data_IF_612159688899
#
_entry.id   IF_612159688899
#
_cell.length_a   1.000
_cell.length_b   1.000
_cell.length_c   1.000
_cell.angle_alpha   90.00
_cell.angle_beta   90.00
_cell.angle_gamma   90.00
#
_symmetry.space_group_name_H-M   'P 1'
#
loop_
_entity.id
_entity.type
_entity.pdbx_description
1 polymer ?
#
# COMPACT_ATOMS: atom_id res chain seq x y z
N UNK A 1 -5.12 19.95 -5.03
CA UNK A 1 -4.30 19.83 -4.28
C UNK A 1 -3.79 21.29 -3.16
N UNK A 2 -3.97 22.51 -3.57
CA UNK A 2 -3.76 24.07 -3.13
C UNK A 2 -4.33 24.06 -1.62
N UNK A 3 -5.27 23.23 -1.12
CA UNK A 3 -6.05 23.41 0.11
C UNK A 3 -5.10 22.72 1.18
N UNK A 4 -3.85 22.02 0.82
CA UNK A 4 -3.18 21.38 2.07
C UNK A 4 -1.77 21.80 1.94
N UNK A 5 -1.27 22.52 1.46
CA UNK A 5 0.12 22.72 0.87
C UNK A 5 0.68 23.39 1.85
N UNK A 6 0.06 23.61 2.85
CA UNK A 6 0.94 24.52 4.03
C UNK A 6 0.37 24.16 5.04
N UNK A 7 0.04 23.00 5.24
CA UNK A 7 -0.77 22.00 6.39
C UNK A 7 0.30 21.59 7.39
N UNK A 8 0.43 21.79 8.58
CA UNK A 8 0.84 20.99 9.28
C UNK A 8 -0.54 19.95 10.68
N UNK A 9 0.03 18.69 10.97
CA UNK A 9 -1.01 18.19 11.60
C UNK A 9 0.25 17.61 12.98
N UNK A 10 -0.62 17.18 13.81
CA UNK A 10 0.00 16.70 15.01
C UNK A 10 0.49 14.85 15.01
N UNK A 11 1.85 14.36 15.30
CA UNK A 11 2.41 13.47 15.53
C UNK A 11 3.63 14.02 13.62
N UNK A 12 4.03 15.64 14.01
CA UNK A 12 5.00 15.63 13.20
C UNK A 12 4.34 15.61 11.34
N UNK A 13 3.46 15.54 10.69
CA UNK A 13 2.98 15.28 9.67
C UNK A 13 2.48 16.45 9.34
N UNK A 14 3.47 16.81 7.87
CA UNK A 14 2.75 17.80 7.02
C UNK A 14 3.26 17.58 5.46
N UNK A 15 2.69 18.54 4.71
CA UNK A 15 2.53 18.62 3.16
C UNK A 15 4.05 18.54 2.80
N UNK A 16 4.38 17.39 2.30
CA UNK A 16 5.71 17.94 1.61
C UNK A 16 5.69 17.85 -0.37
N UNK A 17 5.89 18.75 -0.64
CA UNK A 17 5.44 18.50 -2.42
C UNK A 17 6.96 18.45 -2.96
N UNK A 18 6.69 17.74 -3.81
CA UNK A 18 7.97 16.66 -4.76
C UNK A 18 7.26 16.96 -6.12
N UNK A 19 8.57 17.00 -6.88
CA UNK A 19 8.03 17.30 -8.26
C UNK A 19 8.32 16.28 -9.32
N UNK A 20 6.98 16.28 -9.88
CA UNK A 20 6.49 15.10 -10.63
C UNK A 20 7.48 15.55 -11.93
N UNK A 21 8.67 14.54 -12.73
CA UNK A 21 9.27 14.69 -14.00
C UNK A 21 9.07 13.69 -14.58
N UNK A 22 8.27 13.82 -15.48
CA UNK A 22 7.58 12.79 -16.79
C UNK A 22 9.13 12.25 -17.78
N UNK A 23 8.91 11.41 -18.55
CA UNK A 23 10.08 10.80 -19.15
C UNK A 23 9.58 10.92 -20.34
N UNK A 24 10.15 10.84 -21.42
CA UNK A 24 9.95 10.96 -22.68
C UNK A 24 10.48 9.95 -23.49
N UNK A 25 11.06 8.63 -22.71
CA UNK A 25 11.19 7.62 -22.95
C UNK A 25 10.69 6.32 -23.62
N UNK A 26 10.51 5.87 -24.65
CA UNK A 26 9.49 5.14 -25.21
C UNK A 26 10.14 3.49 -25.42
N UNK A 27 9.10 2.88 -25.43
CA UNK A 27 9.88 0.74 -25.87
C UNK A 27 9.47 0.99 -26.76
N UNK A 28 9.66 0.12 -27.61
CA UNK A 28 9.13 -0.68 -28.92
C UNK A 28 7.67 -1.12 -29.02
N UNK A 29 7.32 -0.93 -27.33
CA UNK A 29 5.56 -1.96 -27.06
C UNK A 29 4.99 -0.88 -26.79
N UNK A 30 5.02 0.50 -26.77
CA UNK A 30 4.45 1.76 -25.86
C UNK A 30 3.56 1.91 -26.88
N UNK A 31 2.11 2.04 -26.08
CA UNK A 31 1.00 2.22 -26.92
C UNK A 31 -0.15 3.41 -25.98
N UNK A 32 0.89 4.61 -26.38
CA UNK A 32 0.45 5.92 -26.09
C UNK A 32 -0.49 6.79 -26.72
N UNK A 33 -0.93 6.57 -27.89
CA UNK A 33 -1.88 6.74 -28.97
C UNK A 33 -1.23 5.69 -29.96
N UNK A 34 -2.43 5.02 -30.15
CA UNK A 34 -2.62 4.48 -31.77
C UNK A 34 -3.86 5.40 -32.06
N UNK A 35 -2.83 5.89 -32.92
CA UNK A 35 -4.03 7.28 -33.67
C UNK A 35 -5.29 6.37 -34.47
N UNK A 36 -4.91 5.47 -34.38
CA UNK A 36 -6.54 4.41 -34.76
C UNK A 36 -7.59 4.32 -33.93
N UNK A 37 -8.83 5.10 -34.49
CA UNK A 37 -10.18 5.19 -33.68
C UNK A 37 -10.60 3.46 -33.12
N UNK A 38 -9.51 2.38 -33.58
CA UNK A 38 -10.37 1.10 -33.27
C UNK A 38 -9.14 0.29 -32.49
N UNK A 39 -8.40 0.92 -32.25
CA UNK A 39 -7.56 -0.36 -31.37
C UNK A 39 -7.49 0.22 -29.46
N UNK A 40 -7.99 -0.86 -28.99
CA UNK A 40 -8.45 -1.19 -27.70
C UNK A 40 -7.02 -1.15 -26.79
N UNK A 41 -7.26 -0.12 -25.88
CA UNK A 41 -6.01 -0.38 -25.24
C UNK A 41 -5.74 -0.84 -23.88
N UNK A 42 -5.06 -2.36 -24.16
CA UNK A 42 -5.30 -3.22 -22.70
C UNK A 42 -4.20 -3.19 -21.92
N UNK A 43 -4.37 -2.55 -20.71
CA UNK A 43 -3.12 -2.60 -19.75
C UNK A 43 -2.64 -4.33 -19.47
N UNK A 44 -1.61 -4.26 -19.26
CA UNK A 44 -0.89 -5.43 -18.47
C UNK A 44 -1.45 -5.97 -17.71
N UNK A 45 -1.70 -7.43 -17.43
CA UNK A 45 -1.85 -7.88 -16.18
C UNK A 45 -0.72 -8.76 -15.43
N UNK A 46 -0.01 -8.16 -15.72
CA UNK A 46 1.44 -8.52 -14.90
C UNK A 46 2.07 -7.34 -14.10
N UNK A 47 2.77 -7.69 -12.91
CA UNK A 47 3.63 -6.04 -11.69
C UNK A 47 4.48 -6.85 -11.28
N UNK A 48 5.49 -6.29 -11.42
CA UNK A 48 6.62 -6.39 -11.07
C UNK A 48 7.05 -5.72 -9.94
N UNK A 49 7.59 -5.46 -8.24
CA UNK A 49 8.45 -5.40 -7.53
C UNK A 49 9.70 -5.88 -7.49
N UNK A 50 10.46 -4.89 -6.56
CA UNK A 50 11.81 -5.10 -6.66
C UNK A 50 12.83 -4.62 -5.34
N UNK A 51 12.93 -5.12 -4.47
CA UNK A 51 13.98 -4.60 -3.46
C UNK A 51 14.89 -5.28 -2.93
N UNK A 52 15.88 -4.59 -2.07
CA UNK A 52 17.08 -5.43 -1.80
C UNK A 52 16.61 -6.87 -0.87
N UNK A 53 17.00 -8.02 -1.84
CA UNK A 53 16.53 -9.24 -1.78
C UNK A 53 15.29 -9.67 -1.70
N UNK A 54 14.23 -8.60 -2.53
CA UNK A 54 13.10 -9.37 -3.07
C UNK A 54 13.00 -9.32 -4.48
N UNK A 55 12.60 -10.26 -5.28
CA UNK A 55 12.16 -9.83 -6.69
C UNK A 55 10.90 -10.66 -6.66
N UNK A 56 9.86 -10.03 -7.56
CA UNK A 56 8.60 -11.03 -7.40
C UNK A 56 7.78 -10.28 -9.10
N UNK A 57 7.51 -11.44 -9.50
CA UNK A 57 6.48 -10.88 -10.79
C UNK A 57 4.89 -11.38 -10.64
N UNK A 58 4.27 -10.60 -10.67
CA UNK A 58 2.63 -11.22 -10.39
C UNK A 58 1.98 -11.50 -11.74
N UNK A 59 1.08 -12.19 -11.82
CA UNK A 59 0.18 -12.20 -12.98
C UNK A 59 -0.94 -12.39 -12.76
N UNK A 60 -1.81 -11.36 -12.55
CA UNK A 60 -3.39 -11.61 -12.49
C UNK A 60 -3.73 -11.50 -11.14
N UNK A 61 -2.34 -10.56 -10.44
CA UNK A 61 -2.30 -10.51 -9.26
C UNK A 61 -1.51 -11.56 -8.15
N UNK A 62 -1.34 -12.82 -8.80
CA UNK A 62 -0.34 -13.95 -8.07
C UNK A 62 0.93 -14.08 -8.55
N UNK A 63 1.72 -14.87 -8.04
CA UNK A 63 3.07 -14.83 -7.78
C UNK A 63 3.15 -16.15 -9.25
N UNK A 64 3.87 -15.42 -10.15
CA UNK A 64 3.82 -16.28 -11.74
C UNK A 64 4.48 -17.64 -11.13
N UNK A 65 3.45 -18.75 -11.66
CA UNK A 65 3.52 -20.05 -11.45
C UNK A 65 2.94 -20.53 -10.21
N UNK A 66 2.03 -19.87 -9.51
CA UNK A 66 1.19 -20.26 -8.18
C UNK A 66 -0.17 -19.80 -9.01
N UNK A 67 -1.08 -20.49 -8.62
CA UNK A 67 -2.91 -20.33 -8.45
C UNK A 67 -3.29 -19.56 -7.89
N UNK A 68 -4.26 -18.68 -7.83
CA UNK A 68 -4.81 -17.62 -7.62
C UNK A 68 -5.51 -18.51 -5.96
N UNK A 69 -5.53 -19.57 -5.93
CA UNK A 69 -6.02 -20.03 -4.44
C UNK A 69 -5.00 -20.50 -3.81
N UNK A 70 -3.93 -20.47 -3.99
CA UNK A 70 -2.96 -21.01 -2.90
C UNK A 70 -2.38 -19.64 -2.36
N UNK A 71 -2.33 -19.87 -1.23
CA UNK A 71 -1.55 -18.73 -0.59
C UNK A 71 -0.33 -18.50 -0.48
N UNK A 72 0.56 -19.83 -0.86
CA UNK A 72 1.76 -19.07 -1.37
C UNK A 72 1.88 -18.18 -2.26
N UNK A 73 0.79 -18.22 -3.44
CA UNK A 73 0.98 -16.98 -4.47
C UNK A 73 0.68 -15.66 -4.46
N UNK A 74 0.49 -15.38 -2.48
CA UNK A 74 0.65 -13.97 -2.45
C UNK A 74 1.92 -13.48 -2.11
N UNK A 75 1.83 -12.13 -2.93
CA UNK A 75 3.16 -11.36 -3.00
C UNK A 75 3.79 -11.04 -1.33
N UNK A 76 4.74 -11.00 -1.65
CA UNK A 76 5.75 -10.40 -0.35
C UNK A 76 5.04 -9.20 0.07
N UNK A 77 4.63 -8.22 -0.64
CA UNK A 77 4.10 -7.26 -0.07
C UNK A 77 2.15 -7.45 0.25
N UNK A 78 2.27 -8.03 0.37
CA UNK A 78 0.78 -8.71 0.99
C UNK A 78 0.37 -7.71 2.05
N UNK A 79 -0.80 -7.18 2.33
CA UNK A 79 -1.39 -6.73 3.55
C UNK A 79 -0.83 -7.76 5.12
N UNK A 80 -1.04 -9.29 4.68
CA UNK A 80 -0.37 -10.54 5.84
C UNK A 80 0.67 -10.39 5.91
N UNK A 81 1.57 -10.44 4.77
CA UNK A 81 2.65 -10.62 5.38
C UNK A 81 3.52 -9.48 5.56
N UNK A 82 3.35 -8.05 5.44
CA UNK A 82 3.85 -6.79 6.11
C UNK A 82 3.24 -6.72 7.28
N UNK A 83 2.02 -7.79 7.98
CA UNK A 83 1.85 -7.00 8.92
C UNK A 83 2.13 -8.16 10.07
N UNK A 84 2.51 -9.34 9.28
CA UNK A 84 3.41 -9.98 10.15
C UNK A 84 4.92 -9.47 10.42
N UNK A 85 5.26 -9.07 9.15
CA UNK A 85 6.88 -8.59 9.38
C UNK A 85 7.01 -7.33 10.22
N UNK A 86 5.59 -6.59 10.49
CA UNK A 86 5.94 -5.33 11.87
C UNK A 86 5.82 -6.58 12.71
N UNK A 87 4.78 -7.06 13.10
CA UNK A 87 4.89 -7.84 14.42
C UNK A 87 6.28 -8.36 14.88
N UNK A 88 7.12 -9.41 14.06
CA UNK A 88 8.21 -9.70 14.49
C UNK A 88 9.04 -8.74 14.37
N UNK A 89 8.92 -7.58 13.83
CA UNK A 89 10.23 -6.32 14.12
C UNK A 89 9.68 -5.78 15.84
N UNK A 90 8.42 -5.44 15.69
CA UNK A 90 8.28 -5.35 17.41
C UNK A 90 8.62 -6.36 18.28
N UNK A 91 8.59 -7.96 17.75
CA UNK A 91 8.99 -8.38 18.79
C UNK A 91 10.26 -8.32 19.27
N UNK A 92 11.38 -8.43 17.92
CA UNK A 92 12.63 -8.25 17.99
C UNK A 92 13.39 -7.34 18.83
N UNK A 93 12.94 -6.02 18.85
CA UNK A 93 12.96 -4.50 19.61
C UNK A 93 12.36 -4.72 21.23
N UNK A 94 11.87 -5.78 21.16
CA UNK A 94 11.52 -6.16 22.80
C UNK A 94 10.85 -4.16 23.45
N UNK A 95 10.12 -3.25 22.65
CA UNK A 95 10.06 -1.96 22.97
C UNK A 95 8.98 -1.87 23.88
N UNK A 96 8.21 -1.84 25.25
CA UNK A 96 7.12 -1.89 26.03
C UNK A 96 6.11 -1.24 25.16
N UNK A 97 6.19 0.07 24.36
CA UNK A 97 5.37 0.94 24.39
C UNK A 97 5.11 0.30 23.26
N UNK A 98 5.42 -0.54 22.27
CA UNK A 98 4.79 -0.97 21.61
C UNK A 98 4.27 -3.13 21.60
N UNK A 99 4.12 -3.13 22.17
CA UNK A 99 3.84 -4.78 22.86
C UNK A 99 2.59 -4.64 22.68
N UNK A 100 1.63 -4.01 22.83
CA UNK A 100 0.26 -3.94 23.22
C UNK A 100 -0.08 -4.01 21.43
N UNK A 101 0.86 -3.52 20.73
CA UNK A 101 0.13 -3.62 18.96
C UNK A 101 0.19 -5.51 18.64
N UNK A 102 0.95 -6.24 19.85
CA UNK A 102 1.03 -7.73 19.22
C UNK A 102 -0.57 -8.12 19.92
N UNK A 103 -1.14 -7.26 21.04
CA UNK A 103 -2.59 -7.63 21.20
C UNK A 103 -3.53 -7.78 20.38
N UNK A 104 -3.39 -6.80 19.24
CA UNK A 104 -4.67 -6.79 18.24
C UNK A 104 -4.37 -8.27 17.62
N UNK A 105 -5.77 -8.75 17.60
CA UNK A 105 -6.18 -10.44 16.80
C UNK A 105 -6.58 -9.91 15.31
N UNK A 106 -6.53 -8.67 15.28
CA UNK A 106 -7.42 -8.64 13.55
C UNK A 106 -6.45 -7.19 12.91
N UNK A 107 -6.44 -6.94 11.99
CA UNK A 107 -5.47 -6.11 11.53
C UNK A 107 -6.39 -4.81 11.32
N UNK A 108 -7.63 -5.11 11.07
CA UNK A 108 -8.39 -3.43 11.26
C UNK A 108 -8.38 -2.96 12.48
N UNK A 109 -8.50 -3.80 13.58
CA UNK A 109 -8.02 -3.23 15.38
C UNK A 109 -6.42 -2.68 14.97
N UNK A 110 -5.73 -3.42 14.73
CA UNK A 110 -4.45 -2.88 14.55
C UNK A 110 -4.31 -1.15 13.79
N UNK A 111 -4.81 -1.00 13.13
CA UNK A 111 -4.91 0.03 12.37
C UNK A 111 -5.38 1.36 12.80
N UNK A 112 -6.71 0.49 13.77
CA UNK A 112 -7.28 1.91 14.61
C UNK A 112 -6.39 1.64 16.39
N UNK A 113 -5.40 1.28 16.78
CA UNK A 113 -4.77 1.83 17.47
C UNK A 113 -4.47 2.65 18.06
N UNK A 114 -4.45 3.54 19.17
CA UNK A 114 -4.69 4.94 19.11
C UNK A 114 -2.59 5.39 19.10
N UNK A 115 -2.10 4.42 19.10
CA UNK A 115 -0.60 5.06 18.11
C UNK A 115 -0.89 5.41 17.00
N UNK A 116 -1.69 5.15 16.11
CA UNK A 116 -1.68 5.70 14.66
C UNK A 116 -2.75 7.00 14.86
N UNK A 117 -3.49 7.55 15.91
CA UNK A 117 -4.49 8.09 15.85
C UNK A 117 -3.95 9.58 15.10
N UNK A 118 -2.49 10.01 15.51
CA UNK A 118 -2.13 11.21 14.51
C UNK A 118 -2.27 11.05 12.92
N UNK A 119 -1.62 9.48 13.11
CA UNK A 119 -1.88 8.97 11.27
C UNK A 119 -3.60 9.28 10.66
N UNK A 120 -4.07 8.67 11.30
CA UNK A 120 -5.50 8.42 10.90
C UNK A 120 -6.09 9.87 11.17
N UNK A 121 -6.20 11.21 11.66
CA UNK A 121 -6.49 11.99 11.66
C UNK A 121 -5.95 12.90 10.32
N UNK A 122 -5.21 12.77 10.34
CA UNK A 122 -4.07 13.37 8.60
C UNK A 122 -5.07 12.72 7.94
N UNK A 123 -5.22 11.43 7.49
CA UNK A 123 -5.50 10.86 6.36
C UNK A 123 -7.36 11.32 5.98
N UNK A 124 -7.95 11.57 7.30
CA UNK A 124 -9.37 12.04 7.06
C UNK A 124 -9.13 13.17 7.18
N UNK A 125 -8.33 14.44 7.37
CA UNK A 125 -8.17 15.68 7.01
C UNK A 125 -7.98 15.96 5.39
N UNK A 126 -7.31 15.38 5.09
CA UNK A 126 -6.53 15.23 3.88
C UNK A 126 -7.57 14.78 2.86
N UNK A 127 -8.22 13.70 3.25
CA UNK A 127 -9.55 13.20 2.09
C UNK A 127 -10.73 14.42 1.95
N UNK A 128 -10.96 14.90 3.88
CA UNK A 128 -12.42 16.00 3.77
C UNK A 128 -11.71 17.39 2.81
N UNK A 129 -10.54 17.66 2.71
CA UNK A 129 -9.97 18.85 2.24
C UNK A 129 -9.69 18.62 0.96
N UNK A 130 -8.53 17.93 0.43
CA UNK A 130 -8.37 17.64 -1.10
C UNK A 130 -8.39 16.48 -1.50
N UNK A 131 -8.92 15.58 -1.28
CA UNK A 131 -9.70 14.15 -2.27
C UNK A 131 -11.17 13.62 -2.13
N UNK A 132 -12.02 15.00 -2.34
CA UNK A 132 -13.47 14.51 -2.76
C UNK A 132 -13.51 13.78 -3.51
N UNK A 133 -14.17 12.66 -2.84
CA UNK A 133 -14.54 11.25 -3.99
C UNK A 133 -13.54 9.86 -3.40
N UNK A 134 -12.93 10.00 -2.57
CA UNK A 134 -11.77 8.90 -2.27
C UNK A 134 -12.53 7.91 -1.93
N UNK A 135 -12.82 6.77 -2.76
CA UNK A 135 -13.11 5.51 -2.02
C UNK A 135 -12.44 4.77 -1.22
N UNK A 136 -12.95 4.22 0.38
CA UNK A 136 -11.68 3.59 0.72
C UNK A 136 -11.89 2.81 0.90
N UNK A 137 -10.43 1.71 0.63
CA UNK A 137 -9.95 0.13 0.34
C UNK A 137 -10.81 -0.76 1.31
N UNK A 138 -11.77 -1.60 1.21
CA UNK A 138 -11.89 -2.79 1.94
C UNK A 138 -11.17 -3.94 2.53
N UNK A 139 -11.45 -4.54 3.41
CA UNK A 139 -10.62 -6.08 3.68
C UNK A 139 -9.48 -6.26 4.65
N UNK A 140 -9.84 -5.29 5.66
CA UNK A 140 -9.10 -5.13 6.59
C UNK A 140 -9.38 -6.23 7.93
N UNK A 141 -10.57 -7.30 7.93
CA UNK A 141 -10.98 -8.03 8.48
C UNK A 141 -10.53 -9.49 8.35
N UNK A 142 -9.48 -9.13 8.92
CA UNK A 142 -8.60 -10.78 9.00
C UNK A 142 -7.44 -11.08 9.88
N UNK A 143 -7.15 -11.84 10.94
CA UNK A 143 -6.32 -12.29 11.83
C UNK A 143 -4.90 -12.94 10.98
N UNK A 144 -3.48 -12.92 11.55
CA UNK A 144 -2.67 -13.34 11.07
C UNK A 144 -2.57 -15.54 11.51
N UNK A 145 -3.21 -15.55 11.94
CA UNK A 145 -3.35 -16.92 12.16
C UNK A 145 -2.85 -17.54 13.64
N UNK A 146 -2.74 -18.72 14.26
CA UNK A 146 -1.68 -18.91 14.89
C UNK A 146 -0.52 -19.58 14.05
N UNK A 147 0.82 -19.42 14.01
CA UNK A 147 1.75 -19.73 13.52
C UNK A 147 2.42 -20.82 13.40
#
# INVERSE_FOLDING_TARGET
>A
MKSVASSTWPGNYSFHPFKVRATNKEFSFSRRSTGLPTAELKGSNISCAVAPGMQETLINGVLQGRKQVDPRGASAVCRRKMWKALVEVIALLGVPALQRVLSHSQYASFKEDDMLRDRSHVKDAVRNQALKGWIKNAGDDFELGAG
#
